data_IF_655457773045
#
_entry.id   IF_655457773045
#
_cell.length_a   1.000
_cell.length_b   1.000
_cell.length_c   1.000
_cell.angle_alpha   90.00
_cell.angle_beta   90.00
_cell.angle_gamma   90.00
#
_symmetry.space_group_name_H-M   'P 1'
#
loop_
_entity.id
_entity.type
_entity.pdbx_description
1 polymer ?
#
# COMPACT_ATOMS: atom_id res chain seq x y z
N UNK A 1 -27.76 61.12 30.47
CA UNK A 1 -26.26 60.83 29.99
C UNK A 1 -26.20 59.51 29.97
N UNK A 2 -26.30 59.24 28.97
CA UNK A 2 -26.11 57.39 28.20
C UNK A 2 -24.58 57.33 28.19
N UNK A 3 -23.97 56.71 29.03
CA UNK A 3 -22.65 56.23 28.69
C UNK A 3 -22.65 55.25 27.78
N UNK A 4 -22.32 54.67 26.64
CA UNK A 4 -21.84 53.70 25.41
C UNK A 4 -20.59 53.48 25.96
N UNK A 5 -20.62 51.80 26.67
CA UNK A 5 -19.57 51.16 26.57
C UNK A 5 -19.28 50.45 25.72
N UNK A 6 -18.14 50.69 24.61
CA UNK A 6 -17.89 50.08 23.58
C UNK A 6 -17.08 48.85 23.89
N UNK A 7 -17.14 47.47 23.58
CA UNK A 7 -16.14 46.29 23.95
C UNK A 7 -15.29 46.20 22.44
N UNK A 8 -14.30 47.01 22.86
CA UNK A 8 -13.39 46.38 21.51
C UNK A 8 -12.87 45.04 21.44
N UNK A 9 -13.76 43.91 20.88
CA UNK A 9 -13.70 42.71 20.87
C UNK A 9 -12.61 42.52 19.78
N UNK A 10 -11.00 42.27 20.81
CA UNK A 10 -10.04 41.84 19.84
C UNK A 10 -9.45 40.42 19.34
N UNK A 11 -10.14 40.24 18.05
CA UNK A 11 -10.17 38.75 17.85
C UNK A 11 -8.81 38.35 17.73
N UNK A 12 -8.26 37.72 18.91
CA UNK A 12 -6.87 36.92 18.35
C UNK A 12 -7.29 35.88 17.38
N UNK A 13 -6.85 36.35 15.91
CA UNK A 13 -7.08 35.21 14.89
C UNK A 13 -4.96 34.16 15.31
N UNK A 14 -5.76 33.24 16.38
CA UNK A 14 -4.80 32.21 16.67
C UNK A 14 -5.03 31.34 15.41
N UNK A 15 -4.02 31.60 14.20
CA UNK A 15 -3.61 31.02 13.03
C UNK A 15 -3.15 29.73 13.47
N UNK A 16 -4.13 28.83 13.63
CA UNK A 16 -4.02 27.13 13.35
C UNK A 16 -2.87 26.95 12.12
N UNK A 17 -2.03 26.88 12.51
CA UNK A 17 -1.06 26.44 11.04
C UNK A 17 -0.99 25.06 11.44
N UNK A 18 -2.03 24.55 10.38
CA UNK A 18 -1.85 23.19 10.03
C UNK A 18 -0.69 22.83 10.39
N UNK A 19 -0.68 21.54 10.80
CA UNK A 19 1.11 20.80 11.01
C UNK A 19 1.40 20.70 9.85
N UNK A 20 2.51 21.40 9.19
CA UNK A 20 2.71 20.95 7.99
C UNK A 20 3.40 19.83 7.72
N UNK A 21 2.59 18.60 7.43
CA UNK A 21 2.74 16.72 7.20
C UNK A 21 4.15 16.64 6.76
N UNK A 22 5.13 15.95 7.42
CA UNK A 22 6.24 15.62 6.79
C UNK A 22 6.50 14.42 6.00
N UNK A 23 6.67 15.10 4.62
CA UNK A 23 6.72 14.25 3.66
C UNK A 23 8.03 13.42 3.08
N UNK A 24 8.99 14.45 4.04
CA UNK A 24 10.52 13.62 3.75
C UNK A 24 11.31 11.84 3.13
N UNK A 25 9.88 11.37 3.91
CA UNK A 25 10.10 9.72 3.00
C UNK A 25 9.65 9.86 1.99
N UNK A 26 9.09 10.71 1.31
CA UNK A 26 7.82 10.55 -0.61
C UNK A 26 8.80 11.75 -0.97
N UNK A 27 10.01 11.72 -0.80
CA UNK A 27 10.47 13.08 -1.80
C UNK A 27 11.48 12.56 -2.61
N UNK A 28 12.47 12.93 -2.97
CA UNK A 28 13.58 12.46 -4.64
C UNK A 28 13.85 11.39 -3.90
N UNK A 29 14.11 10.10 -5.20
CA UNK A 29 14.48 8.51 -4.58
C UNK A 29 13.53 8.00 -4.25
N UNK A 30 12.21 8.34 -3.37
CA UNK A 30 11.36 7.23 -2.78
C UNK A 30 10.40 6.71 -3.69
N UNK A 31 10.48 7.01 -5.10
CA UNK A 31 9.95 6.27 -6.37
C UNK A 31 11.22 6.26 -7.49
N UNK A 32 11.96 4.77 -7.02
CA UNK A 32 12.96 4.66 -8.41
C UNK A 32 12.42 4.28 -9.72
N UNK A 33 13.12 4.48 -10.95
CA UNK A 33 12.18 4.59 -12.01
C UNK A 33 14.07 3.32 -12.52
N UNK A 34 13.84 2.53 -13.32
CA UNK A 34 14.48 1.82 -14.11
C UNK A 34 14.03 1.26 -15.45
N UNK A 35 14.64 2.27 -16.44
CA UNK A 35 14.52 2.47 -18.27
C UNK A 35 13.29 2.89 -18.28
N UNK A 36 12.51 3.85 -17.33
CA UNK A 36 11.96 4.70 -17.47
C UNK A 36 10.21 4.34 -16.98
N UNK A 37 10.50 3.08 -16.08
CA UNK A 37 9.48 2.43 -15.98
C UNK A 37 9.53 2.61 -13.81
N UNK A 38 8.36 2.77 -13.87
CA UNK A 38 8.63 3.03 -12.34
C UNK A 38 8.52 1.75 -11.59
N UNK A 39 9.68 1.08 -10.54
CA UNK A 39 10.38 -0.12 -10.32
C UNK A 39 10.77 0.03 -9.22
N UNK A 40 9.61 -0.67 -7.72
CA UNK A 40 10.19 -1.29 -6.38
C UNK A 40 11.09 -1.98 -6.68
N UNK A 41 12.24 -2.56 -5.46
CA UNK A 41 12.95 -3.38 -5.42
C UNK A 41 13.06 -4.12 -4.11
N UNK A 42 13.10 -4.65 -3.84
CA UNK A 42 13.51 -5.20 -2.46
C UNK A 42 14.03 -6.54 -2.42
N UNK A 43 15.34 -6.82 -1.90
CA UNK A 43 16.70 -8.01 -2.07
C UNK A 43 16.53 -8.32 -0.35
N UNK A 44 16.08 -9.62 -0.04
CA UNK A 44 16.77 -9.97 1.23
C UNK A 44 17.38 -11.72 1.24
N UNK A 45 17.78 -11.67 1.75
CA UNK A 45 18.48 -13.52 2.61
C UNK A 45 17.90 -13.95 3.21
N UNK A 46 17.51 -15.37 2.96
CA UNK A 46 16.93 -16.19 4.12
C UNK A 46 17.48 -17.35 4.26
N UNK A 47 18.50 -17.27 5.55
CA UNK A 47 19.50 -18.39 6.28
C UNK A 47 18.81 -19.53 6.37
N UNK A 48 19.53 -20.79 5.93
CA UNK A 48 18.82 -21.95 6.38
C UNK A 48 17.69 -22.69 6.01
N UNK A 49 17.20 -21.71 4.84
CA UNK A 49 16.34 -22.21 3.95
C UNK A 49 16.78 -22.51 2.24
N UNK A 50 16.43 -23.63 1.78
CA UNK A 50 16.62 -23.81 0.49
C UNK A 50 15.96 -22.89 -0.52
N UNK A 51 15.87 -22.82 -1.85
CA UNK A 51 15.58 -21.99 -2.75
C UNK A 51 14.29 -22.28 -2.76
N UNK A 52 13.87 -23.86 -3.06
CA UNK A 52 12.76 -24.51 -3.05
C UNK A 52 11.22 -24.05 -1.91
N UNK A 53 12.20 -23.97 -0.14
CA UNK A 53 11.46 -23.48 0.23
C UNK A 53 11.08 -22.17 0.46
N UNK A 54 11.90 -20.97 0.15
CA UNK A 54 11.91 -19.90 0.08
C UNK A 54 10.72 -19.37 -0.83
N UNK A 55 10.87 -20.19 -2.11
CA UNK A 55 9.77 -20.06 -3.45
C UNK A 55 8.23 -20.62 -2.65
N UNK A 56 8.46 -21.44 -2.27
CA UNK A 56 6.56 -22.08 -1.43
C UNK A 56 6.52 -21.15 -0.46
N UNK A 57 7.11 -20.66 0.27
CA UNK A 57 6.63 -19.70 1.49
C UNK A 57 6.03 -18.18 1.16
N UNK A 58 7.03 -17.58 -0.42
CA UNK A 58 6.53 -16.41 -0.77
C UNK A 58 5.29 -16.51 -1.92
N UNK A 59 5.33 -17.89 -2.29
CA UNK A 59 4.37 -18.54 -3.31
C UNK A 59 2.51 -18.36 -2.22
N UNK A 60 3.07 -19.35 -1.14
CA UNK A 60 2.10 -19.31 0.14
C UNK A 60 1.37 -17.79 0.13
N UNK A 61 2.58 -16.73 0.89
CA UNK A 61 2.43 -15.47 0.70
C UNK A 61 1.30 -14.74 0.02
N UNK A 62 1.89 -14.61 -1.48
CA UNK A 62 1.13 -14.48 -2.53
C UNK A 62 -0.10 -14.94 -2.61
N UNK A 63 -0.70 -16.02 -2.89
CA UNK A 63 -1.67 -16.85 -2.79
C UNK A 63 -2.66 -15.90 -1.60
N UNK A 64 -1.92 -16.14 -0.04
CA UNK A 64 -2.83 -16.06 0.48
C UNK A 64 -3.21 -14.48 0.98
N UNK A 65 -2.52 -13.65 0.81
CA UNK A 65 -2.31 -12.71 1.48
C UNK A 65 -2.34 -11.69 0.68
N UNK A 66 -2.13 -11.28 -1.06
CA UNK A 66 -2.16 -10.79 -2.10
C UNK A 66 -3.47 -10.87 -3.17
N UNK A 67 -4.04 -12.15 -2.79
CA UNK A 67 -4.65 -12.69 -4.30
C UNK A 67 -5.97 -12.90 -3.44
N UNK A 68 -6.00 -14.10 -2.35
CA UNK A 68 -6.86 -14.27 -1.48
C UNK A 68 -7.87 -13.28 -0.88
N UNK A 69 -7.12 -12.25 -0.25
CA UNK A 69 -7.97 -10.91 0.33
C UNK A 69 -8.07 -10.08 -0.89
N UNK A 70 -8.04 -10.05 -2.43
CA UNK A 70 -8.78 -9.35 -3.40
C UNK A 70 -10.38 -9.21 -3.32
N UNK A 71 -10.38 -8.18 -3.45
CA UNK A 71 -11.95 -7.58 -3.26
C UNK A 71 -12.25 -8.42 -4.75
N UNK A 72 -14.09 -8.65 -4.65
CA UNK A 72 -14.67 -8.94 -5.65
C UNK A 72 -14.97 -8.41 -6.72
N UNK A 73 -14.85 -8.77 -8.01
CA UNK A 73 -14.37 -7.92 -9.38
C UNK A 73 -13.26 -7.35 -9.29
N UNK A 74 -12.19 -7.85 -8.80
CA UNK A 74 -10.81 -6.91 -9.00
C UNK A 74 -10.05 -8.30 -9.65
N UNK A 75 -9.49 -7.71 -10.97
CA UNK A 75 -8.73 -8.81 -11.68
C UNK A 75 -7.23 -8.65 -10.76
N UNK A 76 -7.14 -9.40 -9.53
CA UNK A 76 -6.33 -9.58 -8.86
C UNK A 76 -6.03 -11.44 -9.62
N UNK A 77 -4.54 -11.81 -9.73
CA UNK A 77 -4.64 -13.36 -9.86
C UNK A 77 -2.85 -13.49 -10.35
N UNK A 78 -2.76 -14.69 -9.96
CA UNK A 78 -1.16 -15.46 -10.14
C UNK A 78 -1.52 -15.65 -11.84
N UNK A 79 0.21 -15.36 -12.33
CA UNK A 79 0.10 -15.54 -13.63
C UNK A 79 1.04 -16.47 -13.65
N UNK A 80 2.10 -16.65 -12.77
CA UNK A 80 3.30 -17.81 -12.56
C UNK A 80 3.40 -18.09 -11.66
N UNK A 81 3.72 -19.23 -10.91
CA UNK A 81 3.95 -19.57 -10.11
C UNK A 81 5.10 -19.83 -9.48
N UNK A 82 5.89 -20.17 -10.45
CA UNK A 82 7.56 -20.23 -9.96
C UNK A 82 7.83 -21.87 -10.09
N UNK A 83 7.04 -22.84 -10.68
CA UNK A 83 7.47 -24.54 -10.43
C UNK A 83 8.44 -24.64 -11.38
N UNK A 84 8.81 -24.32 -12.96
CA UNK A 84 9.60 -24.28 -13.50
C UNK A 84 11.10 -23.60 -13.50
N UNK A 85 11.56 -22.63 -12.23
CA UNK A 85 12.15 -22.07 -12.05
C UNK A 85 12.21 -20.76 -12.64
N UNK A 86 11.09 -20.56 -12.97
CA UNK A 86 10.50 -19.10 -13.66
C UNK A 86 10.19 -18.41 -12.28
N UNK A 87 10.22 -17.01 -12.80
CA UNK A 87 9.68 -16.36 -11.31
C UNK A 87 8.35 -16.22 -11.31
N UNK A 88 8.07 -16.14 -9.83
CA UNK A 88 6.62 -16.14 -9.18
C UNK A 88 6.25 -14.87 -9.76
N UNK A 89 5.07 -14.57 -10.22
CA UNK A 89 4.44 -13.79 -11.47
C UNK A 89 2.95 -13.19 -10.57
N UNK A 90 2.69 -12.27 -9.78
CA UNK A 90 1.12 -12.13 -9.41
C UNK A 90 0.72 -10.58 -10.62
N UNK A 91 -0.82 -10.29 -10.65
CA UNK A 91 -1.00 -9.31 -11.20
C UNK A 91 -2.16 -8.94 -10.00
N UNK A 92 -1.97 -7.88 -9.39
CA UNK A 92 -2.51 -6.78 -8.33
C UNK A 92 -3.73 -6.08 -8.34
N UNK A 93 -4.63 -5.83 -8.37
CA UNK A 93 -5.68 -5.09 -8.79
C UNK A 93 -6.57 -5.00 -6.99
N UNK A 94 -6.01 -3.59 -6.67
CA UNK A 94 -7.04 -3.55 -5.41
C UNK A 94 -7.14 -1.86 -5.03
N UNK A 95 -8.38 -2.03 -3.91
CA UNK A 95 -8.31 -0.61 -3.99
C UNK A 95 -7.85 0.11 -2.88
N UNK A 96 -7.24 1.40 -3.49
CA UNK A 96 -6.49 2.48 -2.93
C UNK A 96 -7.19 3.18 -2.38
N UNK A 97 -7.41 3.53 -0.98
CA UNK A 97 -8.40 4.86 -0.18
C UNK A 97 -7.71 5.61 0.24
N UNK A 98 -7.90 7.10 -0.35
CA UNK A 98 -7.20 8.04 0.32
C UNK A 98 -7.73 8.82 0.95
N UNK A 99 -9.52 8.64 0.97
CA UNK A 99 -10.29 9.13 2.28
C UNK A 99 -11.45 8.55 2.38
N UNK A 100 -11.78 8.18 4.11
CA UNK A 100 -13.36 6.98 3.85
C UNK A 100 -13.97 8.46 4.98
N UNK A 101 -14.67 9.36 4.53
CA UNK A 101 -15.78 10.33 5.41
C UNK A 101 -17.44 9.79 5.39
N UNK A 102 -18.16 10.00 5.73
CA UNK A 102 -19.56 9.77 5.82
C UNK A 102 -20.04 11.02 4.71
N UNK A 103 -20.35 10.28 3.78
CA UNK A 103 -21.25 10.94 2.63
C UNK A 103 -20.06 11.18 1.28
N UNK A 104 -18.84 10.65 1.46
CA UNK A 104 -17.25 11.06 1.00
C UNK A 104 -16.34 9.96 0.92
N UNK A 105 -16.66 9.40 -0.12
CA UNK A 105 -14.97 8.21 -0.70
C UNK A 105 -14.08 8.83 -1.67
N UNK A 106 -13.09 9.16 -1.28
CA UNK A 106 -11.85 9.10 -2.02
C UNK A 106 -11.06 7.99 -2.45
N UNK A 107 -11.57 7.25 -3.72
CA UNK A 107 -10.50 6.05 -4.08
C UNK A 107 -10.07 5.65 -5.20
N UNK A 108 -9.03 4.74 -5.66
CA UNK A 108 -8.83 4.93 -6.80
C UNK A 108 -8.45 3.35 -7.04
N UNK A 109 -8.54 2.68 -7.85
CA UNK A 109 -8.06 1.23 -8.36
C UNK A 109 -6.61 1.16 -8.66
N UNK A 110 -5.65 0.53 -7.63
CA UNK A 110 -4.50 0.19 -7.52
C UNK A 110 -3.85 -1.07 -8.69
N UNK A 111 -3.33 -0.78 -9.43
CA UNK A 111 -3.15 -1.81 -10.58
C UNK A 111 -1.47 -2.12 -10.30
N UNK A 112 -0.94 -3.31 -10.02
CA UNK A 112 0.22 -3.52 -9.90
C UNK A 112 0.66 -4.93 -10.61
N UNK A 113 2.17 -5.30 -10.82
CA UNK A 113 2.48 -6.46 -10.94
C UNK A 113 3.79 -6.87 -10.46
N UNK A 114 3.51 -7.77 -9.33
CA UNK A 114 4.55 -8.26 -8.48
C UNK A 114 5.21 -9.60 -8.60
N UNK A 115 6.20 -9.36 -9.16
CA UNK A 115 7.72 -10.68 -9.45
C UNK A 115 8.11 -10.81 -8.57
N UNK A 116 8.98 -12.11 -8.55
CA UNK A 116 9.79 -12.87 -6.94
C UNK A 116 10.29 -13.70 -7.85
N UNK A 117 11.95 -13.17 -7.84
CA UNK A 117 12.79 -14.31 -8.01
C UNK A 117 13.42 -15.04 -6.62
N UNK A 118 13.92 -15.95 -6.77
CA UNK A 118 14.60 -17.03 -5.85
C UNK A 118 16.03 -17.59 -6.54
N UNK A 119 17.62 -17.17 -5.90
CA UNK A 119 18.20 -18.04 -6.06
C UNK A 119 19.29 -17.13 -5.26
N UNK A 120 19.67 -18.93 -5.04
CA UNK A 120 21.20 -18.72 -3.81
C UNK A 120 20.81 -18.26 -2.94
N UNK A 121 19.56 -18.73 -2.06
CA UNK A 121 19.50 -18.63 -0.82
C UNK A 121 18.88 -16.74 -0.64
N UNK A 122 18.69 -16.41 -1.34
CA UNK A 122 18.08 -15.07 -1.58
C UNK A 122 17.03 -14.63 -2.35
N UNK A 123 15.85 -13.86 -1.70
CA UNK A 123 14.32 -13.44 -2.75
C UNK A 123 14.75 -11.87 -2.95
N UNK A 124 14.37 -11.76 -3.89
CA UNK A 124 13.92 -10.18 -5.07
C UNK A 124 12.83 -10.37 -5.04
N UNK A 125 12.03 -9.44 -4.83
CA UNK A 125 10.90 -8.83 -4.87
C UNK A 125 10.74 -7.39 -5.25
N UNK A 126 10.24 -7.60 -6.83
CA UNK A 126 10.08 -6.63 -7.55
C UNK A 126 8.45 -5.98 -8.26
N UNK A 127 8.27 -5.12 -7.69
CA UNK A 127 7.29 -4.48 -8.02
C UNK A 127 6.99 -3.35 -9.14
N UNK A 128 6.52 -3.42 -10.17
CA UNK A 128 6.10 -2.33 -11.48
C UNK A 128 4.89 -2.61 -12.31
N UNK A 129 4.86 -2.10 -13.25
CA UNK A 129 3.70 -1.74 -14.26
C UNK A 129 2.63 -1.07 -13.08
N UNK A 130 2.68 -0.25 -12.69
CA UNK A 130 1.92 0.93 -11.57
C UNK A 130 1.06 1.71 -12.55
N UNK A 131 -0.29 1.20 -12.47
CA UNK A 131 -1.37 2.20 -13.04
C UNK A 131 -2.59 2.22 -11.57
N UNK A 132 -3.13 3.39 -12.13
CA UNK A 132 -4.50 4.01 -11.34
C UNK A 132 -5.44 3.93 -11.96
N UNK A 133 -6.39 3.37 -11.97
CA UNK A 133 -8.10 3.57 -12.65
C UNK A 133 -9.14 4.15 -11.77
N UNK A 134 -9.35 5.56 -12.25
CA UNK A 134 -10.15 6.07 -11.49
C UNK A 134 -11.70 6.55 -12.54
N UNK A 135 -12.87 6.65 -11.37
CA UNK A 135 -14.17 6.21 -12.16
C UNK A 135 -14.32 4.59 -11.80
N UNK A 136 -16.11 4.68 -11.19
CA UNK A 136 -16.58 3.65 -10.69
C UNK A 136 -16.96 3.02 -12.47
N UNK A 137 -16.97 1.53 -12.39
CA UNK A 137 -17.62 0.77 -13.67
C UNK A 137 -19.02 1.09 -13.67
N UNK A 138 -19.75 2.20 -13.61
CA UNK A 138 -21.16 2.57 -13.80
C UNK A 138 -20.97 2.57 -15.20
N UNK A 139 -22.16 1.59 -15.31
CA UNK A 139 -22.39 1.67 -17.04
C UNK A 139 -22.24 3.14 -17.58
N UNK A 140 -21.33 3.49 -18.69
CA UNK A 140 -21.49 4.48 -19.26
C UNK A 140 -20.41 5.82 -18.39
N UNK A 141 -20.10 5.77 -17.78
CA UNK A 141 -18.54 6.16 -16.72
C UNK A 141 -17.53 5.92 -17.60
N UNK A 142 -17.10 7.54 -17.67
CA UNK A 142 -15.60 7.30 -18.51
C UNK A 142 -14.33 7.08 -17.25
N UNK A 143 -13.74 6.03 -17.20
CA UNK A 143 -12.76 5.13 -16.79
C UNK A 143 -11.15 6.14 -17.28
N UNK A 144 -11.13 6.62 -16.31
CA UNK A 144 -9.55 7.25 -16.78
C UNK A 144 -8.01 6.52 -15.75
N UNK A 145 -6.91 6.02 -16.75
CA UNK A 145 -5.97 5.27 -15.95
C UNK A 145 -4.83 6.19 -16.33
N UNK A 146 -3.97 6.09 -15.11
CA UNK A 146 -2.78 6.80 -15.46
C UNK A 146 -1.61 5.99 -14.92
N UNK A 147 -0.38 6.41 -15.70
CA UNK A 147 0.76 5.32 -15.40
C UNK A 147 1.66 5.69 -14.10
N UNK A 148 2.33 5.39 -13.19
CA UNK A 148 2.88 5.70 -11.93
C UNK A 148 3.72 6.53 -12.20
N UNK A 149 4.96 6.13 -14.09
CA UNK A 149 5.79 7.18 -14.45
C UNK A 149 4.95 8.71 -14.47
N UNK A 150 3.43 8.49 -15.24
CA UNK A 150 3.57 9.97 -15.53
C UNK A 150 2.75 10.80 -14.41
N UNK A 151 2.32 10.07 -12.80
CA UNK A 151 2.05 10.50 -11.94
C UNK A 151 2.55 10.64 -10.57
N UNK A 152 3.28 9.41 -10.42
CA UNK A 152 4.05 9.58 -9.09
C UNK A 152 5.64 9.83 -9.13
N UNK A 153 6.10 9.63 -10.13
CA UNK A 153 7.46 10.01 -10.32
C UNK A 153 8.19 11.16 -9.55
N UNK A 154 9.78 11.24 -9.58
CA UNK A 154 10.24 12.46 -9.15
C UNK A 154 10.12 13.26 -10.36
N UNK A 155 9.66 13.71 -11.45
CA UNK A 155 9.69 14.81 -12.48
C UNK A 155 8.17 15.35 -11.56
N UNK A 156 7.09 14.29 -12.08
CA UNK A 156 5.94 14.32 -12.49
C UNK A 156 5.37 14.71 -10.80
N UNK A 157 5.72 14.03 -9.65
CA UNK A 157 5.22 14.88 -8.32
C UNK A 157 5.77 15.48 -7.62
N UNK A 158 7.00 16.01 -7.45
CA UNK A 158 8.13 17.06 -6.80
C UNK A 158 8.29 18.14 -7.04
N UNK A 159 8.72 19.65 -6.37
CA UNK A 159 8.28 20.72 -7.37
C UNK A 159 10.14 20.89 -7.46
N UNK A 160 10.55 21.30 -8.57
CA UNK A 160 11.91 21.93 -9.07
C UNK A 160 12.78 22.33 -7.40
N UNK A 161 12.41 22.63 -6.22
CA UNK A 161 13.07 22.63 -5.28
C UNK A 161 13.52 21.13 -4.60
N UNK A 162 12.57 20.25 -5.09
CA UNK A 162 12.72 18.91 -4.41
C UNK A 162 12.55 18.75 -3.13
N UNK A 163 11.71 19.70 -2.81
CA UNK A 163 10.74 19.59 -1.18
C UNK A 163 10.32 19.54 -0.72
N UNK A 164 9.12 19.76 -1.39
CA UNK A 164 7.49 19.28 -1.34
C UNK A 164 7.00 18.89 -2.88
N UNK A 165 6.13 17.90 -2.44
CA UNK A 165 5.03 16.96 -3.53
C UNK A 165 4.08 17.92 -3.61
N UNK A 166 3.84 17.84 -5.34
CA UNK A 166 2.47 18.46 -5.78
C UNK A 166 1.12 18.16 -5.04
N UNK A 167 0.63 18.72 -4.68
CA UNK A 167 -0.99 18.37 -4.41
C UNK A 167 -1.68 17.26 -4.96
N UNK A 168 -1.86 16.73 -6.39
CA UNK A 168 -2.56 16.68 -6.96
C UNK A 168 -1.77 14.90 -6.83
N UNK A 169 -0.78 14.84 -6.92
CA UNK A 169 -0.01 13.62 -7.16
C UNK A 169 0.66 12.89 -5.51
N UNK A 170 0.32 13.96 -4.60
CA UNK A 170 1.02 13.71 -3.35
C UNK A 170 0.60 11.90 -2.67
N UNK A 171 -0.70 12.11 -3.02
CA UNK A 171 -2.04 11.45 -2.26
C UNK A 171 -1.47 9.81 -2.70
N UNK A 172 -1.33 10.15 -3.96
CA UNK A 172 -1.07 8.54 -4.59
C UNK A 172 0.44 8.62 -4.22
N UNK A 173 1.22 9.33 -4.48
CA UNK A 173 2.62 8.66 -4.23
C UNK A 173 2.88 8.74 -2.81
N UNK A 174 2.34 9.05 -1.38
CA UNK A 174 2.45 8.33 -0.29
C UNK A 174 1.73 7.10 -0.23
N UNK A 175 0.95 6.77 -0.58
CA UNK A 175 -0.16 5.24 -0.63
C UNK A 175 0.40 4.52 -1.39
N UNK A 176 1.25 4.97 -2.82
CA UNK A 176 1.99 3.94 -2.79
C UNK A 176 3.19 3.53 -2.72
N UNK A 177 4.14 4.49 -2.15
CA UNK A 177 5.28 3.74 -1.58
C UNK A 177 5.12 3.49 0.24
N UNK A 178 3.82 3.71 0.74
CA UNK A 178 3.52 3.13 2.24
C UNK A 178 2.86 1.58 1.83
N UNK A 179 2.34 1.25 0.60
CA UNK A 179 1.79 -0.03 0.05
C UNK A 179 2.44 -1.05 -0.24
N UNK A 180 3.95 -0.21 -1.40
CA UNK A 180 5.11 -0.75 -1.45
C UNK A 180 5.85 -1.94 -0.33
N UNK A 181 6.27 -0.56 0.74
CA UNK A 181 6.96 -1.39 2.01
C UNK A 181 6.18 -2.08 2.66
N UNK A 182 4.65 -2.28 2.68
CA UNK A 182 4.12 -3.00 3.51
C UNK A 182 4.11 -4.59 3.03
N UNK A 183 4.18 -4.35 1.74
CA UNK A 183 4.15 -5.68 0.57
C UNK A 183 5.81 -6.03 0.96
N UNK A 184 6.31 -5.72 0.99
CA UNK A 184 8.30 -6.16 1.20
C UNK A 184 8.05 -6.88 2.47
N UNK A 185 7.72 -5.77 3.66
CA UNK A 185 7.34 -5.75 4.85
C UNK A 185 6.70 -7.37 5.23
N UNK A 186 5.70 -7.70 4.68
CA UNK A 186 4.77 -8.99 5.05
C UNK A 186 5.24 -9.94 4.40
N UNK A 187 6.10 -10.12 3.26
CA UNK A 187 6.82 -10.81 2.96
C UNK A 187 7.91 -11.90 3.30
N UNK A 188 8.52 -10.28 3.88
CA UNK A 188 9.41 -10.74 4.90
C UNK A 188 9.18 -11.59 6.07
N UNK A 189 8.11 -10.93 6.78
CA UNK A 189 7.26 -11.73 8.00
C UNK A 189 7.03 -12.75 7.52
N UNK A 190 6.67 -13.29 6.56
CA UNK A 190 6.50 -14.92 6.46
C UNK A 190 6.94 -15.87 6.60
N UNK A 191 8.61 -14.91 6.99
CA UNK A 191 9.48 -16.43 7.66
C UNK A 191 9.15 -16.51 9.18
N UNK A 192 9.11 -15.40 9.23
CA UNK A 192 9.36 -15.16 11.11
C UNK A 192 8.17 -16.61 11.73
N UNK A 193 8.05 -17.46 12.52
CA UNK A 193 7.61 -17.95 13.38
C UNK A 193 6.17 -17.36 13.60
N UNK A 194 4.71 -18.09 12.99
CA UNK A 194 4.04 -17.92 13.56
C UNK A 194 4.00 -17.84 15.00
N UNK A 195 3.94 -16.32 15.71
CA UNK A 195 3.50 -16.91 17.48
C UNK A 195 2.14 -17.44 17.51
N UNK A 196 2.33 -18.71 18.22
CA UNK A 196 1.02 -19.62 18.17
C UNK A 196 -0.04 -18.55 19.26
N UNK A 197 -1.33 -18.32 17.88
CA UNK A 197 -1.87 -17.67 18.89
C UNK A 197 -2.46 -18.67 20.44
N UNK A 198 -2.09 -17.80 21.48
CA UNK A 198 -2.92 -19.07 22.95
C UNK A 198 -4.41 -19.46 22.54
N UNK A 199 -4.41 -21.13 23.05
CA UNK A 199 -4.83 -21.38 23.14
C UNK A 199 -5.74 -21.38 23.93
N UNK A 200 -7.58 -20.41 23.00
CA UNK A 200 -8.17 -20.11 23.95
C UNK A 200 -8.60 -21.33 25.08
N UNK A 201 -8.54 -21.52 26.09
CA UNK A 201 -9.34 -22.41 27.18
C UNK A 201 -10.66 -22.26 27.08
N UNK A 202 -11.30 -23.45 27.02
CA UNK A 202 -12.58 -24.14 26.88
C UNK A 202 -13.37 -23.12 28.37
N UNK A 203 -14.24 -22.42 28.24
CA UNK A 203 -14.72 -22.08 29.53
C UNK A 203 -15.50 -22.99 29.64
N UNK A 204 -15.03 -23.40 31.44
CA UNK A 204 -15.96 -24.32 32.11
C UNK A 204 -17.68 -24.14 32.19
N UNK A 205 -18.41 -24.48 31.33
CA UNK A 205 -19.90 -24.02 31.73
C UNK A 205 -19.95 -24.76 33.26
N UNK A 206 -20.23 -23.80 33.87
CA UNK A 206 -21.16 -23.95 35.51
C UNK A 206 -22.66 -24.95 35.05
N UNK A 207 -22.51 -26.28 35.47
CA UNK A 207 -23.69 -26.74 35.78
C UNK A 207 -24.41 -26.26 37.03
N UNK A 208 -25.24 -25.13 36.91
CA UNK A 208 -26.33 -24.76 38.11
C UNK A 208 -27.19 -25.97 38.13
N UNK A 209 -27.10 -26.55 39.40
CA UNK A 209 -28.06 -28.16 40.02
C UNK A 209 -29.17 -27.31 40.67
N UNK A 210 -29.93 -27.53 40.25
CA UNK A 210 -31.65 -26.91 41.01
C UNK A 210 -31.61 -27.79 41.66
N UNK A 211 -31.62 -27.33 42.85
CA UNK A 211 -32.96 -28.44 44.17
C UNK A 211 -34.09 -28.11 44.20
#
# INVERSE_FOLDING_TARGET
MKRILFFLLLGVCLGLKAADRDDSKYLAGAVPEVNGVVTFEKQFKVPGQTDDQIRNTLMTYVKESLVKNAIEGLRTRVISDGTTGEPICARIEEMMVFKNKPLYLDRTRFRSQTTISVENGKATITISQISYCTGEEAEGAKTETFKAEEWISDKASINKAGTKLYPRSAKYRRKTVDRVEQIFEEAMASFEPKAEKPVEKPKRRSVVVEE
#
